data_IF_832870010905
#
_entry.id   IF_832870010905
#
_cell.length_a   1.000
_cell.length_b   1.000
_cell.length_c   1.000
_cell.angle_alpha   90.00
_cell.angle_beta   90.00
_cell.angle_gamma   90.00
#
_symmetry.space_group_name_H-M   'P 1'
#
loop_
_entity.id
_entity.type
_entity.pdbx_description
1 polymer ?
#
# COMPACT_ATOMS: atom_id res chain seq x y z
N UNK A 1 7.90 16.35 -1.64
CA UNK A 1 7.70 15.00 -1.97
C UNK A 1 8.87 14.10 -1.26
N UNK A 2 8.55 13.24 -0.42
CA UNK A 2 9.35 12.86 0.96
C UNK A 2 9.83 11.61 0.42
N UNK A 3 10.94 10.67 -0.18
CA UNK A 3 11.03 9.58 -0.32
C UNK A 3 11.95 8.56 0.93
N UNK A 4 11.35 7.73 1.47
CA UNK A 4 11.43 7.22 2.52
C UNK A 4 11.86 5.51 1.81
N UNK A 5 12.81 5.52 2.30
CA UNK A 5 13.90 3.85 1.88
C UNK A 5 13.93 3.34 3.12
N UNK A 6 13.73 1.49 3.23
CA UNK A 6 13.97 1.14 4.34
C UNK A 6 14.98 -0.09 4.07
N UNK A 7 15.51 -0.08 5.18
CA UNK A 7 16.68 -1.00 5.50
C UNK A 7 16.33 -1.61 6.58
N UNK A 8 16.41 -3.12 6.47
CA UNK A 8 16.81 -3.95 7.36
C UNK A 8 18.21 -4.39 7.46
N UNK A 9 18.78 -4.83 8.21
CA UNK A 9 20.37 -5.36 8.32
C UNK A 9 20.22 -6.49 8.85
N UNK A 10 20.87 -7.34 7.31
CA UNK A 10 22.05 -8.46 8.10
C UNK A 10 22.99 -8.30 7.35
N UNK A 11 23.75 -7.81 7.61
CA UNK A 11 25.41 -8.13 7.22
C UNK A 11 26.17 -7.34 8.52
N UNK A 12 27.48 -7.58 8.90
CA UNK A 12 28.44 -7.34 10.06
C UNK A 12 29.00 -5.92 8.99
N UNK A 13 29.26 -5.00 10.03
CA UNK A 13 29.78 -3.57 10.22
C UNK A 13 31.52 -4.33 9.69
N UNK A 14 31.72 -4.09 8.42
CA UNK A 14 33.54 -4.17 8.36
C UNK A 14 33.81 -3.89 6.67
N UNK A 15 33.59 -2.26 6.07
CA UNK A 15 34.72 -1.67 5.42
C UNK A 15 34.24 -2.16 3.84
N UNK A 16 33.06 -2.94 3.47
CA UNK A 16 32.90 -3.00 1.86
C UNK A 16 31.53 -1.62 1.57
N UNK A 17 31.91 -0.87 0.38
CA UNK A 17 30.84 -0.35 -0.65
C UNK A 17 29.41 -0.57 -0.36
N UNK A 18 28.51 -0.11 -0.04
CA UNK A 18 27.03 -0.61 -0.28
C UNK A 18 26.73 -1.43 -1.18
N UNK A 19 26.18 -2.83 -1.10
CA UNK A 19 26.09 -3.72 -1.82
C UNK A 19 25.21 -2.87 -3.62
N UNK A 20 25.77 -3.40 -4.77
CA UNK A 20 25.61 -2.59 -5.58
C UNK A 20 23.80 -1.97 -5.92
N UNK A 21 23.07 -2.93 -5.63
CA UNK A 21 21.57 -2.30 -5.92
C UNK A 21 21.40 -0.96 -5.14
N UNK A 22 21.99 -0.56 -3.59
CA UNK A 22 21.66 0.55 -2.84
C UNK A 22 22.53 1.30 -3.34
N UNK A 23 23.90 1.20 -4.13
CA UNK A 23 24.02 2.34 -4.79
C UNK A 23 23.29 3.08 -6.18
N UNK A 24 22.90 1.65 -6.85
CA UNK A 24 21.85 1.67 -7.55
C UNK A 24 20.50 2.80 -7.40
N UNK A 25 20.28 2.75 -6.13
CA UNK A 25 18.72 3.54 -5.95
C UNK A 25 19.47 4.71 -5.65
N UNK A 26 19.96 5.22 -4.76
CA UNK A 26 20.49 6.51 -4.15
C UNK A 26 21.23 7.42 -5.81
N UNK A 27 21.81 6.53 -6.52
CA UNK A 27 22.59 7.63 -7.76
C UNK A 27 21.13 7.19 -8.72
N UNK A 28 19.96 6.81 -9.33
CA UNK A 28 18.91 6.85 -10.29
C UNK A 28 18.12 7.80 -9.57
N UNK A 29 17.99 7.98 -7.99
CA UNK A 29 16.96 9.08 -7.66
C UNK A 29 17.63 10.34 -7.81
N UNK A 30 19.19 10.42 -7.68
CA UNK A 30 19.98 11.79 -7.75
C UNK A 30 19.94 12.40 -9.22
N UNK A 31 20.28 10.95 -10.09
CA UNK A 31 20.47 11.54 -11.35
C UNK A 31 18.95 11.92 -12.49
N UNK A 32 18.11 11.38 -11.48
CA UNK A 32 16.42 11.94 -11.91
C UNK A 32 15.77 13.13 -11.10
N UNK A 33 16.69 14.06 -10.33
CA UNK A 33 16.18 15.11 -9.76
C UNK A 33 15.28 14.75 -8.65
N UNK A 34 15.59 13.33 -8.22
CA UNK A 34 14.47 12.88 -7.00
C UNK A 34 14.79 13.75 -5.94
N UNK A 35 13.98 14.65 -4.61
CA UNK A 35 14.21 14.38 -3.30
C UNK A 35 15.16 13.84 -2.35
N UNK A 36 16.57 14.30 -1.54
CA UNK A 36 17.24 13.47 -1.28
C UNK A 36 16.63 12.34 -0.08
N UNK A 37 16.57 11.07 -0.32
CA UNK A 37 15.93 10.03 0.17
C UNK A 37 16.34 9.96 1.88
N UNK A 38 15.19 9.55 2.83
CA UNK A 38 15.36 9.21 3.98
C UNK A 38 15.76 7.40 4.68
N UNK A 39 17.08 7.37 4.69
CA UNK A 39 16.97 6.24 5.05
C UNK A 39 16.14 5.64 6.37
N UNK A 40 15.35 4.71 6.07
CA UNK A 40 14.75 4.58 7.60
C UNK A 40 15.49 3.06 8.36
N UNK A 41 15.70 2.72 9.10
CA UNK A 41 16.55 1.57 10.10
C UNK A 41 17.76 1.30 9.58
N UNK A 42 18.50 2.20 8.98
CA UNK A 42 19.62 2.19 8.29
C UNK A 42 20.61 1.80 10.02
N UNK A 43 21.85 0.58 9.41
CA UNK A 43 22.96 0.25 11.07
C UNK A 43 22.16 -0.18 11.90
N UNK A 44 20.68 -0.57 11.77
CA UNK A 44 20.24 -1.59 12.48
C UNK A 44 19.90 -3.22 12.63
N UNK A 45 20.21 -3.84 12.94
CA UNK A 45 20.29 -5.32 13.07
C UNK A 45 18.97 -5.72 13.69
N UNK A 46 18.42 -6.78 12.73
CA UNK A 46 16.61 -7.50 12.99
C UNK A 46 17.05 -9.00 13.24
N UNK A 47 16.55 -9.51 13.72
CA UNK A 47 16.65 -10.91 14.69
C UNK A 47 15.18 -11.22 14.84
N UNK A 48 14.85 -12.13 14.91
CA UNK A 48 13.06 -12.58 15.34
C UNK A 48 13.21 -12.46 16.80
N UNK A 49 14.19 -12.47 17.54
CA UNK A 49 14.13 -12.27 18.84
C UNK A 49 14.40 -10.31 19.62
N UNK A 50 14.62 -9.72 18.60
CA UNK A 50 14.40 -8.43 18.73
C UNK A 50 13.17 -7.55 19.04
N UNK A 51 13.13 -6.71 19.75
CA UNK A 51 11.91 -6.00 20.05
C UNK A 51 11.41 -5.45 18.88
N UNK A 52 11.50 -5.40 17.08
CA UNK A 52 11.13 -5.14 15.94
C UNK A 52 10.92 -6.48 15.40
N UNK A 53 10.74 -7.82 16.17
CA UNK A 53 10.33 -9.09 15.57
C UNK A 53 10.41 -9.42 14.37
N UNK A 54 11.99 -9.25 13.63
CA UNK A 54 12.21 -9.08 12.15
C UNK A 54 11.78 -8.46 11.30
N UNK A 55 12.27 -8.56 10.02
CA UNK A 55 12.72 -7.71 9.20
C UNK A 55 11.55 -6.37 8.89
N UNK A 56 10.53 -7.43 8.47
CA UNK A 56 9.08 -7.18 7.80
C UNK A 56 8.41 -6.08 9.24
N UNK A 57 8.30 -6.35 10.70
CA UNK A 57 7.92 -5.49 11.49
C UNK A 57 8.32 -4.64 11.75
N UNK A 58 10.16 -4.70 11.63
CA UNK A 58 10.94 -3.15 12.01
C UNK A 58 10.36 -1.90 10.55
N UNK A 59 10.15 -2.52 9.41
CA UNK A 59 9.78 -1.97 8.34
C UNK A 59 8.51 -1.10 8.51
N UNK A 60 7.62 -1.88 9.33
CA UNK A 60 6.16 -1.09 9.22
C UNK A 60 6.09 -0.14 10.66
N UNK A 61 7.30 -0.78 11.82
CA UNK A 61 7.45 0.35 13.16
C UNK A 61 7.81 1.40 12.28
N UNK A 62 9.14 1.26 11.81
CA UNK A 62 10.17 2.26 10.96
C UNK A 62 9.26 3.41 10.26
N UNK A 63 8.51 2.91 9.62
CA UNK A 63 7.60 3.67 8.69
C UNK A 63 6.95 5.06 9.54
N UNK A 64 6.21 3.89 10.23
CA UNK A 64 4.62 4.65 11.21
C UNK A 64 5.97 5.56 12.25
N UNK A 65 6.84 5.70 12.87
CA UNK A 65 7.58 5.91 13.65
C UNK A 65 8.40 7.74 13.12
N UNK A 66 8.96 7.30 12.17
CA UNK A 66 9.29 8.82 10.76
C UNK A 66 7.85 9.44 10.94
N UNK A 67 6.86 8.57 10.57
CA UNK A 67 5.78 9.28 9.78
C UNK A 67 4.63 10.42 11.29
N UNK A 68 5.53 9.74 12.34
CA UNK A 68 4.75 10.09 13.62
C UNK A 68 5.61 11.18 14.24
N UNK A 69 6.39 11.53 14.00
CA UNK A 69 7.18 12.32 14.59
C UNK A 69 7.11 14.28 14.20
N UNK A 70 6.42 13.96 13.30
CA UNK A 70 5.74 15.11 12.49
C UNK A 70 6.83 16.31 12.27
N UNK A 71 8.02 16.20 12.74
CA UNK A 71 8.88 17.55 12.51
C UNK A 71 9.74 17.30 11.26
N UNK A 72 9.76 16.29 10.14
CA UNK A 72 10.42 16.05 9.13
C UNK A 72 9.38 16.12 7.61
N UNK A 73 8.37 15.87 7.54
CA UNK A 73 7.11 15.61 7.65
C UNK A 73 5.96 15.98 7.47
N UNK A 74 5.22 16.86 6.80
CA UNK A 74 3.69 17.55 7.27
C UNK A 74 2.61 16.63 6.59
N UNK A 75 1.65 16.57 7.85
CA UNK A 75 0.19 16.03 7.39
C UNK A 75 -0.24 15.78 5.47
N UNK A 76 0.34 17.07 5.14
CA UNK A 76 -0.26 17.43 3.20
C UNK A 76 1.01 16.81 2.69
N UNK A 77 2.19 16.61 2.96
CA UNK A 77 3.42 16.10 1.94
C UNK A 77 2.83 14.98 1.79
N UNK A 78 3.28 14.77 0.11
CA UNK A 78 3.14 13.61 -0.34
C UNK A 78 4.51 12.76 -0.02
N UNK A 79 4.22 11.12 0.64
CA UNK A 79 5.67 10.37 0.89
C UNK A 79 5.51 9.53 -0.11
N UNK A 80 6.45 9.29 -0.65
CA UNK A 80 7.02 7.69 -1.28
C UNK A 80 7.25 6.98 -0.79
N UNK A 81 6.95 5.63 0.04
CA UNK A 81 7.87 4.98 0.52
C UNK A 81 8.21 3.45 -0.29
N UNK A 82 9.72 3.21 -0.26
CA UNK A 82 10.23 2.04 -1.08
C UNK A 82 10.98 1.40 -0.82
N UNK A 83 11.35 -0.15 -1.21
CA UNK A 83 12.56 -1.01 -0.87
C UNK A 83 13.53 -0.65 -0.85
N UNK A 84 14.18 -1.38 0.15
CA UNK A 84 15.85 -1.37 -0.07
C UNK A 84 16.69 -1.43 -0.54
N UNK A 85 16.57 -3.02 -1.22
CA UNK A 85 17.97 -3.40 -1.90
C UNK A 85 17.35 -3.76 -3.47
N UNK A 86 15.99 -3.80 -4.02
CA UNK A 86 15.63 -4.00 -5.42
C UNK A 86 14.84 -2.75 -6.21
N UNK A 87 15.37 -1.25 -5.88
CA UNK A 87 14.40 -0.23 -6.58
C UNK A 87 15.33 0.12 -7.12
N UNK A 88 14.96 1.22 -8.55
CA UNK A 88 15.81 1.83 -8.99
C UNK A 88 14.44 3.15 -9.74
N UNK A 89 15.04 4.41 -9.82
CA UNK A 89 14.25 5.24 -10.76
C UNK A 89 14.37 4.98 -11.95
N UNK A 90 13.15 5.18 -13.13
CA UNK A 90 13.56 5.02 -14.59
C UNK A 90 13.29 6.41 -14.84
N UNK A 91 12.55 7.17 -14.44
CA UNK A 91 11.53 7.99 -14.66
C UNK A 91 11.48 9.64 -13.45
N UNK A 92 11.66 10.99 -14.19
CA UNK A 92 11.70 11.79 -13.12
C UNK A 92 10.73 12.05 -12.66
N UNK A 93 10.64 12.69 -11.28
CA UNK A 93 9.22 12.48 -10.23
C UNK A 93 8.24 13.39 -10.97
N UNK A 94 8.30 14.16 -11.68
CA UNK A 94 7.19 14.83 -12.28
C UNK A 94 5.94 13.90 -13.18
N UNK A 95 6.80 12.62 -13.79
CA UNK A 95 6.39 11.75 -14.51
C UNK A 95 5.21 10.90 -13.23
N UNK A 96 5.97 10.17 -12.61
CA UNK A 96 5.62 9.71 -11.18
C UNK A 96 4.15 10.50 -10.35
N UNK A 97 4.55 11.88 -10.42
CA UNK A 97 3.53 12.67 -9.61
C UNK A 97 2.10 12.98 -10.57
N UNK A 98 2.40 12.75 -11.88
CA UNK A 98 1.41 13.00 -12.98
C UNK A 98 0.95 11.82 -12.82
N UNK A 99 1.33 10.41 -12.87
CA UNK A 99 0.53 9.08 -12.98
C UNK A 99 -0.01 9.10 -11.72
N UNK A 100 0.54 9.52 -10.69
CA UNK A 100 0.00 9.18 -9.26
C UNK A 100 -1.63 10.23 -9.07
N UNK A 101 -1.45 11.21 -9.31
CA UNK A 101 -2.66 12.27 -9.62
C UNK A 101 -3.89 11.83 -10.60
N UNK A 102 -3.55 10.77 -11.98
CA UNK A 102 -4.26 10.82 -13.23
C UNK A 102 -5.16 9.39 -12.20
N UNK A 103 -4.13 8.61 -12.12
CA UNK A 103 -4.46 6.87 -11.11
C UNK A 103 -5.55 7.50 -10.32
N UNK A 104 -5.28 8.25 -9.46
CA UNK A 104 -6.30 8.74 -8.03
C UNK A 104 -7.55 9.35 -8.42
N UNK A 105 -7.44 10.27 -9.89
CA UNK A 105 -8.94 10.78 -9.77
C UNK A 105 -9.65 9.53 -10.67
N UNK A 106 -8.72 8.95 -11.77
CA UNK A 106 -9.42 7.81 -12.21
C UNK A 106 -10.07 6.47 -10.96
N UNK A 107 -9.60 6.52 -10.08
CA UNK A 107 -9.86 5.64 -8.62
C UNK A 107 -11.40 6.01 -8.26
N UNK A 108 -11.03 7.70 -8.03
CA UNK A 108 -12.09 8.48 -7.17
C UNK A 108 -13.33 8.52 -8.39
N UNK A 109 -13.37 8.92 -9.78
CA UNK A 109 -14.18 8.68 -9.98
C UNK A 109 -15.14 7.62 -10.27
N UNK A 110 -14.27 6.38 -10.29
CA UNK A 110 -14.97 4.87 -10.09
C UNK A 110 -15.52 4.91 -8.69
N UNK A 111 -15.11 5.26 -8.01
CA UNK A 111 -15.64 5.49 -6.57
C UNK A 111 -16.90 5.79 -6.72
N UNK A 112 -16.77 7.38 -7.01
CA UNK A 112 -18.29 8.19 -6.85
C UNK A 112 -19.01 7.58 -7.86
N UNK A 113 -19.21 7.12 -9.35
CA UNK A 113 -19.94 6.14 -9.57
C UNK A 113 -20.48 5.11 -8.97
N UNK A 114 -19.89 4.53 -8.31
CA UNK A 114 -20.28 2.90 -7.88
C UNK A 114 -20.49 3.28 -6.31
N UNK A 115 -20.29 4.22 -5.88
CA UNK A 115 -21.32 4.29 -4.27
C UNK A 115 -22.22 6.16 -3.74
N UNK A 116 -21.47 6.53 -5.19
CA UNK A 116 -22.23 7.83 -5.06
C UNK A 116 -21.62 8.93 -3.68
N UNK A 117 -22.66 9.87 -3.43
CA UNK A 117 -21.85 10.80 -2.30
C UNK A 117 -22.95 10.41 -1.19
N UNK A 118 -22.44 11.16 0.23
CA UNK A 118 -22.92 10.59 1.44
C UNK A 118 -23.43 12.24 2.26
N UNK A 119 -24.45 12.67 2.86
CA UNK A 119 -24.34 13.54 3.89
C UNK A 119 -23.78 13.47 5.10
N UNK A 120 -22.62 14.26 5.48
CA UNK A 120 -21.93 14.25 6.42
C UNK A 120 -22.33 14.68 7.75
N UNK A 121 -23.62 14.92 8.23
CA UNK A 121 -24.24 15.15 9.38
C UNK A 121 -25.02 16.16 9.04
N UNK A 122 -26.52 16.29 9.53
CA UNK A 122 -27.87 17.41 9.58
C UNK A 122 -28.09 17.61 7.68
N UNK A 123 -29.37 18.16 7.50
CA UNK A 123 -29.73 18.22 6.29
C UNK A 123 -29.34 19.09 5.43
N UNK A 124 -28.15 20.27 5.74
CA UNK A 124 -28.06 21.65 4.94
C UNK A 124 -26.46 21.06 5.09
N UNK A 125 -25.71 20.51 5.18
CA UNK A 125 -24.07 20.15 4.28
C UNK A 125 -24.17 19.83 3.44
N UNK A 126 -23.32 20.04 2.21
CA UNK A 126 -22.61 19.90 0.97
C UNK A 126 -22.58 18.20 1.30
N UNK A 127 -23.06 17.41 0.07
CA UNK A 127 -22.84 15.95 0.05
C UNK A 127 -21.25 15.70 -0.56
N UNK A 128 -20.72 14.94 0.50
CA UNK A 128 -19.76 14.76 -0.06
C UNK A 128 -19.13 13.27 -0.67
N UNK A 129 -18.55 12.98 -1.91
CA UNK A 129 -18.05 11.64 -1.92
C UNK A 129 -17.69 10.74 -0.98
N UNK A 130 -18.45 9.39 -0.98
CA UNK A 130 -18.50 8.86 0.64
C UNK A 130 -17.33 7.95 0.53
N UNK A 131 -16.61 7.68 -0.47
CA UNK A 131 -14.94 7.42 -0.42
C UNK A 131 -14.27 7.36 -1.19
N UNK A 132 -12.99 8.01 -0.62
CA UNK A 132 -11.77 8.69 -1.57
C UNK A 132 -10.58 8.13 -0.93
N UNK A 133 -9.63 7.21 -2.42
CA UNK A 133 -8.50 6.68 -2.12
C UNK A 133 -7.77 7.90 -2.00
N UNK A 134 -6.36 7.90 -1.44
CA UNK A 134 -5.54 8.89 -1.09
C UNK A 134 -3.97 8.26 -1.21
N UNK A 135 -4.08 7.02 -1.75
CA UNK A 135 -2.92 6.20 -1.30
C UNK A 135 -3.33 4.89 -2.81
N UNK A 136 -1.28 5.19 -3.20
CA UNK A 136 -1.67 3.92 -4.28
C UNK A 136 -0.27 3.34 -3.78
N UNK A 137 -0.41 1.80 -3.94
CA UNK A 137 0.10 0.68 -3.78
C UNK A 137 0.36 0.21 -5.54
N UNK A 138 2.25 -0.48 -4.87
CA UNK A 138 2.96 -1.40 -5.75
C UNK A 138 1.48 -2.60 -6.16
N UNK A 139 1.55 -3.14 -7.59
CA UNK A 139 0.99 -4.16 -7.93
C UNK A 139 1.50 -5.47 -8.72
N UNK A 140 0.95 -6.59 -7.75
CA UNK A 140 1.60 -7.79 -8.23
C UNK A 140 0.83 -8.46 -9.00
N UNK A 141 1.58 -9.59 -9.73
CA UNK A 141 0.86 -10.40 -11.10
C UNK A 141 0.30 -11.51 -9.47
N UNK A 142 0.91 -11.53 -8.87
CA UNK A 142 0.61 -12.96 -8.19
C UNK A 142 -0.17 -12.26 -6.42
N UNK A 143 -0.89 -13.19 -6.30
CA UNK A 143 -1.32 -12.95 -4.37
C UNK A 143 -0.02 -13.63 -3.61
N UNK A 144 0.59 -12.86 -2.96
CA UNK A 144 1.49 -13.49 -2.10
C UNK A 144 1.51 -12.66 -0.68
N UNK A 145 1.52 -13.38 0.38
CA UNK A 145 2.44 -15.14 0.48
C UNK A 145 0.37 -15.61 0.06
N UNK A 146 -0.56 -15.27 0.33
CA UNK A 146 -1.66 -15.37 0.34
C UNK A 146 -2.16 -16.27 -1.20
N UNK A 147 -2.83 -17.44 -0.82
CA UNK A 147 -3.33 -18.29 -1.33
C UNK A 147 -4.70 -17.55 -2.44
N UNK A 148 -4.72 -18.12 -3.36
CA UNK A 148 -5.86 -17.30 -4.56
C UNK A 148 -6.77 -17.11 -3.96
N UNK A 149 -7.41 -18.46 -2.98
CA UNK A 149 -8.65 -18.44 -2.03
C UNK A 149 -9.15 -17.95 -0.79
N UNK A 150 -7.72 -17.34 -0.64
CA UNK A 150 -7.75 -16.05 0.72
C UNK A 150 -8.79 -15.19 -0.11
N UNK A 151 -9.38 -14.86 1.30
CA UNK A 151 -10.00 -13.36 1.44
C UNK A 151 -9.07 -12.36 0.71
N UNK A 152 -8.32 -12.07 1.28
CA UNK A 152 -7.20 -11.20 1.28
C UNK A 152 -7.18 -10.89 -0.46
N UNK A 153 -7.05 -12.04 -1.36
CA UNK A 153 -6.88 -12.20 -2.49
C UNK A 153 -8.25 -12.34 -3.47
N UNK A 154 -9.42 -12.72 -2.82
CA UNK A 154 -10.28 -12.79 -3.40
C UNK A 154 -11.16 -11.67 -3.90
N UNK A 155 -10.84 -10.60 -2.93
CA UNK A 155 -12.03 -9.37 -2.63
C UNK A 155 -11.48 -8.46 -3.84
N UNK A 156 -10.09 -8.58 -3.97
CA UNK A 156 -9.04 -7.64 -5.18
C UNK A 156 -10.02 -7.23 -6.34
N UNK A 157 -10.16 -6.03 -6.55
CA UNK A 157 -11.07 -6.03 -7.79
C UNK A 157 -10.07 -6.45 -9.60
N UNK A 158 -10.83 -7.00 -10.31
CA UNK A 158 -10.20 -6.90 -11.62
C UNK A 158 -9.32 -5.68 -11.92
N UNK A 159 -8.04 -6.29 -12.45
CA UNK A 159 -7.09 -4.83 -13.18
C UNK A 159 -7.84 -3.88 -13.84
N UNK A 160 -7.26 -2.77 -13.81
CA UNK A 160 -7.65 -1.36 -14.98
C UNK A 160 -7.44 -1.88 -16.79
N UNK A 161 -5.98 -2.47 -15.86
CA UNK A 161 -5.60 -2.45 -17.40
C UNK A 161 -6.36 -3.16 -19.14
N UNK A 162 -6.30 -3.13 -20.51
CA UNK A 162 -6.69 -3.45 -21.24
C UNK A 162 -6.37 -4.92 -21.40
N UNK A 163 -7.55 -6.13 -21.17
CA UNK A 163 -7.74 -7.44 -21.59
C UNK A 163 -6.72 -7.99 -22.14
N UNK A 164 -6.41 -7.46 -23.00
CA UNK A 164 -4.81 -7.88 -23.78
C UNK A 164 -3.12 -6.90 -23.95
N UNK A 165 -3.26 -6.49 -22.91
CA UNK A 165 -1.66 -6.16 -22.10
C UNK A 165 -1.16 -6.66 -22.72
N UNK A 166 -0.52 -8.06 -22.41
CA UNK A 166 0.26 -9.24 -23.15
C UNK A 166 -0.19 -9.63 -24.00
N UNK A 167 -0.76 -9.40 -24.83
CA UNK A 167 -1.02 -10.08 -26.14
C UNK A 167 -2.44 -11.25 -25.95
N UNK A 168 -2.48 -12.32 -26.68
CA UNK A 168 -3.35 -13.47 -26.76
C UNK A 168 -3.12 -14.11 -25.43
N UNK A 169 -2.19 -14.01 -24.74
CA UNK A 169 -1.90 -14.96 -23.32
C UNK A 169 -1.81 -14.12 -22.06
N UNK A 170 -2.37 -12.97 -22.37
CA UNK A 170 -2.94 -11.71 -20.93
C UNK A 170 -3.74 -13.09 -20.15
N UNK A 171 -3.40 -13.46 -18.93
CA UNK A 171 -4.42 -13.96 -17.75
C UNK A 171 -3.79 -15.32 -18.19
N UNK A 172 -3.35 -16.28 -19.26
CA UNK A 172 -3.55 -17.64 -19.49
C UNK A 172 -2.29 -18.25 -19.07
N UNK A 173 -1.17 -17.62 -18.36
CA UNK A 173 -0.20 -17.79 -17.81
C UNK A 173 0.11 -18.73 -17.04
N UNK A 174 0.56 -20.01 -16.34
CA UNK A 174 0.55 -20.66 -15.26
C UNK A 174 2.20 -19.87 -14.36
N UNK A 175 2.53 -19.45 -14.72
CA UNK A 175 3.94 -18.56 -14.73
C UNK A 175 3.96 -17.65 -13.74
N UNK A 176 2.48 -16.97 -14.27
CA UNK A 176 2.10 -15.30 -13.79
C UNK A 176 3.06 -14.37 -14.69
N UNK A 177 3.82 -14.61 -15.73
CA UNK A 177 4.83 -13.60 -15.89
C UNK A 177 3.47 -12.67 -17.06
N UNK A 178 2.70 -12.97 -17.51
CA UNK A 178 1.50 -12.45 -18.48
C UNK A 178 0.32 -12.10 -17.68
N UNK A 179 0.33 -12.35 -16.65
CA UNK A 179 -0.98 -11.80 -15.54
C UNK A 179 -1.07 -10.42 -15.20
N UNK A 180 -2.38 -10.25 -15.16
CA UNK A 180 -2.32 -8.34 -15.29
C UNK A 180 -2.08 -8.07 -13.20
N UNK A 181 -1.40 -7.11 -13.14
CA UNK A 181 -1.11 -6.86 -11.89
C UNK A 181 -2.81 -6.57 -11.17
N UNK A 182 -2.54 -6.80 -9.97
CA UNK A 182 -4.08 -6.86 -9.22
C UNK A 182 -3.88 -6.41 -7.70
N UNK A 183 -2.79 -7.69 -7.50
CA UNK A 183 -2.89 -7.68 -5.65
C UNK A 183 -1.61 -6.52 -5.39
N UNK A 184 -1.79 -6.27 -3.89
CA UNK A 184 -0.68 -5.39 -3.39
C UNK A 184 0.30 -5.93 -3.11
N UNK A 185 1.33 -4.80 -3.67
CA UNK A 185 2.61 -5.29 -3.43
C UNK A 185 3.00 -4.04 -2.11
N UNK A 186 3.75 -4.66 -0.84
CA UNK A 186 4.40 -3.77 0.46
C UNK A 186 5.77 -3.15 -0.19
N UNK A 187 6.14 -3.21 -1.49
CA UNK A 187 7.46 -2.67 -1.71
C UNK A 187 7.39 -1.58 -2.26
N UNK A 188 6.07 -0.90 -2.30
CA UNK A 188 6.35 0.93 -2.38
C UNK A 188 4.87 1.32 -2.66
N UNK A 189 4.58 2.19 -1.62
CA UNK A 189 3.90 3.04 -1.98
C UNK A 189 3.41 4.32 -1.98
N UNK A 190 2.67 5.21 -2.68
CA UNK A 190 2.63 6.97 -2.76
C UNK A 190 1.38 7.09 -1.93
N UNK A 191 1.42 8.32 -1.27
CA UNK A 191 -0.01 9.09 -0.49
C UNK A 191 0.78 9.93 0.20
N UNK A 192 -0.56 10.54 0.54
CA UNK A 192 -0.27 11.82 2.26
C UNK A 192 0.26 11.34 3.18
N UNK A 193 1.45 11.84 3.91
CA UNK A 193 2.08 11.50 5.04
C UNK A 193 0.89 11.26 5.86
N UNK A 194 -0.34 11.67 6.38
CA UNK A 194 -1.55 11.76 6.98
C UNK A 194 -2.25 9.97 6.77
N UNK A 195 -2.26 9.98 5.46
CA UNK A 195 -2.76 9.28 5.11
C UNK A 195 -2.09 7.26 5.24
N UNK A 196 -0.91 7.99 5.16
CA UNK A 196 0.27 6.33 5.40
C UNK A 196 0.28 6.41 6.94
N UNK A 197 0.26 7.38 7.39
CA UNK A 197 0.31 7.66 8.91
C UNK A 197 -0.46 6.61 9.71
N UNK A 198 -1.86 6.76 9.16
CA UNK A 198 -2.97 6.10 9.32
C UNK A 198 -3.07 4.24 9.16
N UNK A 199 -2.89 4.29 7.77
CA UNK A 199 -2.40 2.34 7.51
C UNK A 199 -1.60 1.94 8.14
N UNK A 200 -0.18 2.69 8.31
CA UNK A 200 1.01 2.11 9.18
C UNK A 200 0.77 2.18 10.64
N UNK A 201 0.23 2.56 11.05
CA UNK A 201 -0.76 3.06 12.59
C UNK A 201 -1.30 1.24 12.88
N UNK A 202 -2.49 1.11 12.02
CA UNK A 202 -3.28 0.13 11.61
C UNK A 202 -2.58 -0.81 11.87
N UNK A 203 -1.72 -1.26 10.64
CA UNK A 203 -0.85 -2.33 10.17
C UNK A 203 0.09 -2.67 11.91
N UNK A 204 0.19 -1.73 12.00
CA UNK A 204 1.45 -2.37 13.33
C UNK A 204 0.43 -2.60 14.70
N UNK A 205 -0.65 -1.82 14.90
CA UNK A 205 -1.75 -2.37 15.74
C UNK A 205 -2.03 -3.63 15.31
N UNK A 206 -1.95 -4.38 14.25
CA UNK A 206 -1.91 -6.22 14.09
C UNK A 206 -1.29 -6.73 13.88
N UNK A 207 0.11 -6.27 13.75
CA UNK A 207 1.23 -7.26 14.13
C UNK A 207 1.44 -7.22 15.79
N UNK A 208 1.45 -5.87 16.56
CA UNK A 208 1.99 -6.31 18.20
C UNK A 208 0.22 -7.10 18.49
N UNK A 209 -0.50 -6.57 18.46
CA UNK A 209 -2.11 -7.32 19.46
C UNK A 209 -2.65 -8.33 18.40
N UNK A 210 -2.80 -8.79 17.31
CA UNK A 210 -3.23 -9.73 16.78
C UNK A 210 -2.28 -10.41 16.08
N UNK A 211 -1.34 -10.96 16.76
CA UNK A 211 -0.24 -12.11 16.25
C UNK A 211 0.21 -12.21 14.57
N UNK A 212 0.23 -10.96 13.99
CA UNK A 212 0.88 -11.05 12.57
C UNK A 212 2.70 -10.76 12.70
N UNK A 213 2.93 -10.91 13.39
CA UNK A 213 4.47 -11.05 13.81
C UNK A 213 5.12 -12.01 12.89
N UNK A 214 4.85 -13.20 12.42
CA UNK A 214 5.45 -13.95 12.42
C UNK A 214 5.09 -14.19 10.34
N UNK A 215 4.27 -13.53 10.11
CA UNK A 215 4.09 -12.81 8.75
C UNK A 215 4.99 -11.37 8.26
N UNK A 216 4.78 -11.65 6.46
CA UNK A 216 5.57 -10.61 5.78
C UNK A 216 4.49 -9.43 5.99
N UNK A 217 5.45 -8.33 5.61
CA UNK A 217 4.68 -6.95 5.43
C UNK A 217 3.71 -6.95 4.66
N UNK A 218 3.93 -7.68 3.33
CA UNK A 218 2.98 -7.66 2.46
C UNK A 218 1.59 -8.22 2.77
N UNK A 219 2.01 -9.35 3.61
CA UNK A 219 0.42 -10.54 4.17
C UNK A 219 -0.46 -9.05 5.12
N UNK A 220 0.04 -8.70 6.08
CA UNK A 220 -0.49 -7.89 7.08
C UNK A 220 -0.77 -6.63 5.83
N UNK A 221 -0.52 -5.86 4.89
CA UNK A 221 -1.25 -5.30 4.48
C UNK A 221 -2.05 -5.41 3.38
N UNK A 222 -2.37 -6.88 2.46
CA UNK A 222 -3.18 -7.63 2.18
C UNK A 222 -4.30 -7.60 2.90
N UNK A 223 -4.30 -8.23 4.26
CA UNK A 223 -5.38 -8.33 5.35
C UNK A 223 -5.99 -6.78 5.44
N UNK A 224 -5.14 -5.75 5.75
CA UNK A 224 -5.34 -4.59 5.69
C UNK A 224 -6.45 -4.18 4.91
N UNK A 225 -5.85 -4.50 3.72
CA UNK A 225 -7.10 -3.73 1.70
C UNK A 225 -8.07 -4.66 1.97
N UNK A 226 -8.20 -5.79 2.53
CA UNK A 226 -9.28 -6.32 2.64
C UNK A 226 -10.40 -6.08 3.32
N UNK A 227 -9.83 -5.80 4.80
CA UNK A 227 -10.42 -4.99 5.24
C UNK A 227 -11.55 -4.54 4.83
N UNK A 228 -10.71 -2.97 4.44
CA UNK A 228 -11.56 -1.78 4.35
C UNK A 228 -12.46 -1.86 2.58
N UNK A 229 -11.82 -3.44 1.70
CA UNK A 229 -12.68 -3.67 0.41
C UNK A 229 -14.20 -3.95 1.24
N UNK A 230 -13.79 -5.24 2.54
CA UNK A 230 -15.09 -5.91 3.07
C UNK A 230 -16.33 -4.82 3.57
N UNK A 231 -15.73 -4.01 4.36
CA UNK A 231 -16.18 -2.74 5.05
C UNK A 231 -17.24 -2.18 4.14
N UNK A 232 -16.46 -1.67 2.67
CA UNK A 232 -16.83 -0.48 1.73
C UNK A 232 -18.26 -1.62 1.10
N UNK A 233 -18.00 -3.07 0.94
CA UNK A 233 -18.88 -3.75 0.53
C UNK A 233 -20.28 -4.20 1.23
N UNK A 234 -19.88 -4.39 2.56
CA UNK A 234 -21.18 -4.54 3.55
C UNK A 234 -21.97 -3.51 4.11
N UNK A 235 -21.39 -1.88 4.09
CA UNK A 235 -22.16 -0.59 4.19
C UNK A 235 -23.06 -0.01 2.82
N UNK A 236 -22.76 -1.19 1.81
CA UNK A 236 -23.57 -0.69 0.56
C UNK A 236 -24.62 -1.84 1.05
N UNK A 237 -24.33 -3.14 1.54
CA UNK A 237 -25.39 -4.21 1.16
C UNK A 237 -26.85 -3.85 2.62
N UNK A 238 -26.50 -3.28 3.87
CA UNK A 238 -27.16 -2.47 4.97
C UNK A 238 -27.48 -1.85 4.27
N UNK A 239 -27.69 -0.65 3.04
CA UNK A 239 -28.04 0.21 2.41
C UNK A 239 -29.72 -0.10 1.67
N UNK A 240 -29.35 -1.58 0.82
CA UNK A 240 -29.97 -2.38 0.22
C UNK A 240 -31.50 -3.25 1.25
N UNK A 241 -30.53 -3.75 2.18
CA UNK A 241 -31.62 -4.62 3.45
C UNK A 241 -31.38 -3.67 4.55
N UNK A 242 -31.95 -3.09 5.07
CA UNK A 242 -31.82 -2.72 6.42
C UNK A 242 -31.89 -4.06 6.97
N UNK A 243 -31.57 -3.73 8.65
CA UNK A 243 -31.41 -4.85 9.55
C UNK A 243 -33.20 -5.16 9.95
N UNK A 244 -34.36 -3.89 9.69
CA UNK A 244 -35.41 -4.62 9.82
C UNK A 244 -36.31 -5.49 9.10
N UNK A 245 -35.37 -5.78 7.73
CA UNK A 245 -36.30 -6.70 6.56
C UNK A 245 -35.49 -7.78 6.44
N UNK A 246 -34.42 -8.41 7.71
CA UNK A 246 -34.39 -9.76 7.64
C UNK A 246 -34.65 -10.71 8.48
N UNK A 247 -35.71 -10.32 9.36
CA UNK A 247 -36.94 -11.23 10.10
C UNK A 247 -38.10 -11.44 9.60
N UNK A 248 -37.90 -11.43 8.02
CA UNK A 248 -39.66 -11.45 7.17
C UNK A 248 -39.15 -11.86 5.81
N UNK A 249 -38.05 -12.23 5.72
CA UNK A 249 -38.19 -13.55 4.12
C UNK A 249 -37.33 -14.88 4.84
N UNK A 250 -37.90 -15.12 5.71
CA UNK A 250 -37.39 -16.97 5.95
C UNK A 250 -39.13 -17.43 6.49
N UNK A 251 -39.48 -18.35 6.20
CA UNK A 251 -40.75 -18.63 6.85
C UNK A 251 -40.48 -20.05 4.87
#
# INVERSE_FOLDING_TARGET
MAIIFLRPSLLSARSQLPPPSRTMFVLSALFLDYPPPTLINYGKAFTAASWDKGTHVAKIRGVRDYLSDGQRVREHDLVLVVDGYDIWFQLPPAVLLHNYQTTLRAANDRLLRKYGTATRSAANQPRIQRYTQSVIWGADKICWPNSAQDPACASVPSSTLPFNVYGKNTDKDDESFLNTPKYLNSGAVLGTAASLLRIYTEAFDRVENHGLDGYGDQYVFAALFEDLRVRQIARRIRRFFPPNVMNSAWV
#
